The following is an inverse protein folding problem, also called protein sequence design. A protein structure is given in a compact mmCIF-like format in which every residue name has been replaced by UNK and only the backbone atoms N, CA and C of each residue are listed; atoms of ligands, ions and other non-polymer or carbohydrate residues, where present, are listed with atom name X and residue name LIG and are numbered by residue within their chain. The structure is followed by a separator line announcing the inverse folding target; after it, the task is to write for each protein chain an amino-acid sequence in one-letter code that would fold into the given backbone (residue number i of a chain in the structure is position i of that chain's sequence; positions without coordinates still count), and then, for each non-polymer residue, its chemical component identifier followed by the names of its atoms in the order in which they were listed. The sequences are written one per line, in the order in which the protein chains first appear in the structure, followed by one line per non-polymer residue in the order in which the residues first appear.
data_IF_492089894338
#
_entry.id   IF_492089894338
#
_cell.length_a   1.000
_cell.length_b   1.000
_cell.length_c   1.000
_cell.angle_alpha   90.00
_cell.angle_beta   90.00
_cell.angle_gamma   90.00
#
_symmetry.space_group_name_H-M   'P 1'
#
loop_
_entity.id
_entity.type
_entity.pdbx_description
1 polymer ?
#
# COMPACT_ATOMS: atom_id res chain seq x y z
N UNK A 1 -8.48 24.68 -14.41
CA UNK A 1 -7.59 24.20 -13.81
C UNK A 1 -6.27 22.61 -14.33
N UNK A 2 -5.24 23.12 -14.69
CA UNK A 2 -4.71 21.90 -14.85
C UNK A 2 -4.48 20.48 -14.11
N UNK A 3 -5.18 19.58 -14.57
CA UNK A 3 -5.54 18.25 -13.93
C UNK A 3 -4.19 18.08 -13.80
N UNK A 4 -2.86 17.66 -13.13
CA UNK A 4 -2.33 17.32 -13.29
C UNK A 4 -2.43 15.64 -13.37
N UNK A 5 -2.42 15.22 -14.57
CA UNK A 5 -2.97 14.04 -15.13
C UNK A 5 -1.89 13.15 -14.38
N UNK A 6 -2.12 12.25 -13.24
CA UNK A 6 -1.41 11.41 -13.14
C UNK A 6 -1.64 10.22 -13.97
N UNK A 7 -0.63 9.48 -14.63
CA UNK A 7 -0.86 8.52 -15.13
C UNK A 7 -0.16 7.20 -14.46
N UNK A 8 -0.80 6.92 -13.73
CA UNK A 8 -1.46 5.66 -13.25
C UNK A 8 -0.43 4.06 -13.04
N UNK A 9 -0.95 4.27 -14.92
CA UNK A 9 0.15 3.05 -15.52
C UNK A 9 1.91 2.83 -15.45
N UNK A 10 2.10 4.52 -16.23
CA UNK A 10 3.27 5.14 -16.29
C UNK A 10 4.41 4.78 -14.82
N UNK A 11 3.20 5.45 -13.49
CA UNK A 11 3.90 5.32 -11.95
C UNK A 11 3.69 3.52 -11.82
N UNK A 12 3.00 3.13 -12.09
CA UNK A 12 3.16 1.41 -11.68
C UNK A 12 3.92 0.99 -12.30
N UNK A 13 4.75 1.19 -13.72
CA UNK A 13 6.04 0.69 -14.72
C UNK A 13 7.45 1.59 -13.52
N UNK A 14 7.27 2.54 -12.96
CA UNK A 14 8.51 3.04 -12.30
C UNK A 14 8.41 2.73 -10.92
N UNK A 15 7.36 2.05 -10.58
CA UNK A 15 7.12 1.55 -9.16
C UNK A 15 7.93 0.25 -9.34
N UNK A 16 7.38 -0.58 -10.73
CA UNK A 16 8.28 -1.97 -10.71
C UNK A 16 9.57 -2.01 -11.04
N UNK A 17 10.17 -0.89 -11.32
CA UNK A 17 11.36 -0.71 -11.67
C UNK A 17 12.41 -0.17 -10.48
N UNK A 18 11.69 0.35 -9.56
CA UNK A 18 12.48 0.82 -8.70
C UNK A 18 12.09 -0.19 -7.08
N UNK A 19 10.77 -1.36 -7.57
CA UNK A 19 10.88 -2.14 -6.30
C UNK A 19 11.72 -3.38 -6.67
N UNK A 20 12.35 -3.52 -7.95
CA UNK A 20 12.84 -5.07 -8.39
C UNK A 20 14.30 -4.82 -7.66
N UNK A 21 15.01 -3.68 -7.19
CA UNK A 21 16.44 -4.13 -7.04
C UNK A 21 15.88 -4.07 -5.47
N UNK A 22 14.87 -3.71 -4.61
CA UNK A 22 14.45 -4.08 -2.86
C UNK A 22 14.02 -5.30 -2.69
N UNK A 23 13.90 -6.30 -4.04
CA UNK A 23 13.24 -7.73 -3.93
C UNK A 23 14.69 -8.74 -3.93
N UNK A 24 14.85 -9.31 -2.54
CA UNK A 24 16.01 -10.11 -2.37
C UNK A 24 15.48 -11.74 -2.61
N UNK A 25 16.31 -12.52 -2.47
CA UNK A 25 15.69 -14.01 -1.92
C UNK A 25 14.77 -13.82 -0.90
N UNK A 26 13.53 -14.29 -0.93
CA UNK A 26 12.79 -14.71 0.50
C UNK A 26 11.86 -13.03 0.70
N UNK A 27 12.24 -12.02 0.12
CA UNK A 27 11.11 -10.72 0.38
C UNK A 27 9.92 -11.28 0.19
N UNK A 28 8.72 -10.62 1.27
CA UNK A 28 7.39 -10.78 0.84
C UNK A 28 6.57 -9.20 0.96
N UNK A 29 6.06 -9.40 -0.53
CA UNK A 29 5.24 -8.60 -0.82
C UNK A 29 3.98 -8.71 0.23
N UNK A 30 3.37 -7.46 0.57
CA UNK A 30 2.16 -7.37 1.58
C UNK A 30 1.38 -5.73 1.12
N UNK A 31 0.51 -5.94 0.37
CA UNK A 31 -0.45 -4.91 0.00
C UNK A 31 -0.88 -4.15 1.14
N UNK A 32 -1.22 -2.83 1.00
CA UNK A 32 -1.99 -2.38 2.35
C UNK A 32 -3.72 -2.50 1.29
N UNK A 33 -4.75 -2.65 2.12
CA UNK A 33 -6.07 -2.85 1.39
C UNK A 33 -6.59 -1.54 1.46
N UNK A 34 -6.87 -0.71 0.08
CA UNK A 34 -7.20 -1.29 -1.07
C UNK A 34 -5.97 -1.31 -1.76
N UNK A 35 -5.66 -0.08 -2.39
CA UNK A 35 -4.84 0.07 -3.79
C UNK A 35 -3.53 -0.35 -3.92
N UNK A 36 -3.08 -0.78 -2.16
CA UNK A 36 -1.96 -0.98 -1.79
C UNK A 36 -1.69 -2.98 -2.46
N UNK A 37 -2.68 -3.38 -2.31
CA UNK A 37 -2.95 -4.59 -2.48
C UNK A 37 -3.27 -4.96 -3.76
N UNK A 38 -3.62 -4.51 -4.39
CA UNK A 38 -3.71 -4.30 -6.43
C UNK A 38 -2.40 -4.29 -6.69
N UNK A 39 -1.35 -3.61 -6.17
CA UNK A 39 0.16 -3.10 -6.77
C UNK A 39 0.59 -4.51 -6.12
N UNK A 40 0.53 -4.68 -4.94
CA UNK A 40 1.21 -6.29 -4.55
C UNK A 40 1.21 -7.26 -5.37
N UNK A 41 0.07 -7.95 -5.72
CA UNK A 41 -0.32 -8.79 -6.98
C UNK A 41 0.03 -8.82 -8.15
N UNK A 42 -0.29 -7.34 -8.15
CA UNK A 42 0.36 -7.08 -9.89
C UNK A 42 1.94 -7.54 -9.91
N UNK A 43 2.68 -6.54 -8.68
CA UNK A 43 4.11 -6.72 -8.74
C UNK A 43 4.54 -7.93 -8.68
N UNK A 44 3.92 -8.87 -7.75
CA UNK A 44 4.17 -9.76 -7.57
C UNK A 44 3.79 -11.18 -8.73
N UNK A 45 3.57 -10.68 -9.78
CA UNK A 45 2.74 -11.32 -11.05
C UNK A 45 4.24 -10.90 -11.85
N UNK A 46 4.11 -9.55 -12.09
CA UNK A 46 5.51 -9.09 -12.73
C UNK A 46 7.26 -8.88 -12.27
N UNK A 47 7.25 -9.23 -11.45
CA UNK A 47 8.80 -9.79 -10.96
C UNK A 47 8.80 -11.05 -10.89
N UNK A 48 7.49 -11.78 -11.18
CA UNK A 48 7.73 -13.71 -11.22
C UNK A 48 8.42 -14.01 -10.16
N UNK A 49 7.64 -13.45 -8.57
CA UNK A 49 7.69 -14.56 -7.75
C UNK A 49 6.78 -15.55 -7.27
N UNK A 50 7.38 -16.35 -6.57
CA UNK A 50 6.86 -17.35 -5.99
C UNK A 50 6.04 -17.33 -4.74
N UNK A 51 4.94 -17.37 -4.79
CA UNK A 51 3.83 -18.04 -3.95
C UNK A 51 3.02 -16.96 -4.52
N UNK A 52 2.07 -15.95 -3.23
CA UNK A 52 1.37 -15.32 -3.23
C UNK A 52 1.54 -13.22 -2.55
N UNK A 53 1.39 -12.55 -3.10
CA UNK A 53 1.67 -11.45 -2.18
C UNK A 53 0.41 -11.90 -0.96
N UNK A 54 1.29 -10.98 0.24
CA UNK A 54 0.15 -10.87 1.47
C UNK A 54 -1.03 -9.24 0.90
N UNK A 55 -1.64 -9.03 1.79
CA UNK A 55 -3.07 -8.00 2.26
C UNK A 55 -3.36 -7.89 3.25
N UNK A 56 -2.96 -6.36 3.87
CA UNK A 56 -2.87 -6.14 4.93
C UNK A 56 -4.00 -5.22 5.13
N UNK A 57 -5.35 -5.16 6.38
CA UNK A 57 -6.16 -4.21 6.37
C UNK A 57 -5.97 -3.87 7.78
N UNK A 58 -5.63 -2.36 7.91
CA UNK A 58 -6.04 -1.55 9.25
C UNK A 58 -7.54 -1.30 10.15
N UNK A 59 -8.10 -2.25 9.56
CA UNK A 59 -9.72 -1.66 9.93
C UNK A 59 -10.17 -3.00 10.68
N UNK A 60 -9.38 -3.58 11.29
CA UNK A 60 -9.65 -4.07 12.64
C UNK A 60 -9.00 -3.47 14.10
N UNK A 61 -8.93 -2.03 13.89
CA UNK A 61 -8.20 -1.33 15.01
C UNK A 61 -9.69 -0.94 15.71
N UNK A 62 -10.34 -1.71 16.89
CA UNK A 62 -11.18 -1.52 17.84
C UNK A 62 -12.55 -0.70 18.23
N UNK A 63 -12.21 0.50 17.53
CA UNK A 63 -13.37 1.54 17.64
C UNK A 63 -14.28 1.32 16.64
N UNK A 64 -13.64 1.10 15.26
CA UNK A 64 -14.72 0.88 14.09
C UNK A 64 -15.50 -0.33 14.25
N UNK A 65 -15.04 -1.05 15.36
CA UNK A 65 -16.09 -2.57 15.36
C UNK A 65 -17.68 -2.27 16.18
N UNK A 66 -17.66 -0.95 16.90
CA UNK A 66 -18.59 -0.33 17.85
C UNK A 66 -19.58 0.10 16.86
N UNK A 67 -18.96 0.59 15.68
CA UNK A 67 -20.50 1.51 14.62
C UNK A 67 -20.69 0.65 13.70
N UNK A 68 -19.93 -0.30 12.86
CA UNK A 68 -20.19 -1.00 11.21
C UNK A 68 -21.62 -2.12 11.05
N UNK A 69 -21.08 -2.44 12.82
CA UNK A 69 -21.77 -4.59 12.55
C UNK A 69 -21.18 -5.54 11.92
N UNK A 70 -21.68 -6.36 11.47
CA UNK A 70 -20.85 -7.19 10.63
C UNK A 70 -20.81 -7.53 9.01
N UNK A 71 -20.66 -6.22 8.76
CA UNK A 71 -20.30 -5.59 7.12
C UNK A 71 -18.54 -6.00 7.36
N UNK A 72 -18.58 -7.34 6.76
CA UNK A 72 -17.03 -7.77 6.18
C UNK A 72 -16.10 -6.94 6.20
N UNK A 73 -15.30 -6.89 7.07
CA UNK A 73 -13.92 -6.05 7.40
C UNK A 73 -12.95 -7.02 6.43
N UNK A 74 -12.49 -6.13 5.27
CA UNK A 74 -11.29 -6.71 4.73
C UNK A 74 -10.66 -7.73 5.41
N UNK A 75 -10.58 -9.00 4.99
CA UNK A 75 -9.73 -9.81 5.91
C UNK A 75 -8.00 -9.36 5.52
N UNK A 76 -7.37 -9.55 6.72
CA UNK A 76 -5.98 -9.34 6.57
C UNK A 76 -5.67 -10.82 5.94
N UNK A 77 -5.21 -11.28 4.98
CA UNK A 77 -4.67 -12.15 4.56
C UNK A 77 -3.09 -12.65 4.52
N UNK A 78 -1.84 -13.05 4.81
CA UNK A 78 -0.48 -13.46 4.66
C UNK A 78 -0.08 -15.25 4.45
N UNK A 79 -0.22 -15.20 3.15
CA UNK A 79 -0.06 -16.74 2.88
C UNK A 79 1.44 -17.03 3.24
N UNK A 80 2.21 -16.83 4.11
CA UNK A 80 3.22 -17.33 4.36
C UNK A 80 3.75 -16.91 6.20
N UNK A 81 4.85 -16.89 6.60
CA UNK A 81 4.75 -17.23 7.86
C UNK A 81 5.51 -15.25 8.04
N UNK A 82 5.22 -14.99 9.13
CA UNK A 82 5.57 -13.55 9.25
C UNK A 82 7.03 -13.24 10.36
N UNK A 83 6.86 -14.53 11.42
CA UNK A 83 8.31 -14.51 11.93
C UNK A 83 9.48 -14.67 11.35
N UNK A 84 10.54 -13.52 11.03
CA UNK A 84 11.46 -13.66 10.65
C UNK A 84 11.86 -13.23 9.22
N UNK A 85 10.62 -12.87 8.88
CA UNK A 85 10.45 -12.51 7.43
C UNK A 85 10.83 -10.86 7.42
N UNK A 86 11.24 -10.83 5.71
CA UNK A 86 11.31 -9.49 5.30
C UNK A 86 10.66 -9.17 3.93
N UNK A 87 9.93 -8.21 4.77
CA UNK A 87 8.60 -7.76 4.45
C UNK A 87 8.56 -6.50 4.01
N UNK A 88 8.08 -6.06 2.75
CA UNK A 88 8.03 -5.30 2.06
C UNK A 88 6.23 -4.79 1.73
N UNK A 89 6.24 -3.74 2.41
CA UNK A 89 4.67 -3.13 2.53
C UNK A 89 4.51 -2.13 1.11
N UNK A 90 3.25 -2.18 0.31
CA UNK A 90 2.98 -1.53 -0.65
C UNK A 90 1.59 -1.07 -0.14
N UNK A 91 1.76 0.19 -0.83
CA UNK A 91 0.74 1.33 -0.60
C UNK A 91 0.33 2.45 -1.64
N UNK A 92 -0.51 2.71 -2.14
CA UNK A 92 -1.09 3.43 -3.51
C UNK A 92 -0.50 4.90 -3.03
N UNK A 93 -0.81 5.50 -1.45
CA UNK A 93 -0.52 6.89 -1.46
C UNK A 93 -0.23 7.00 -0.03
N UNK A 94 1.39 7.83 0.21
CA UNK A 94 1.99 7.93 1.64
C UNK A 94 1.11 9.16 1.71
N UNK A 95 0.28 9.44 2.84
CA UNK A 95 -0.37 11.03 3.42
C UNK A 95 0.56 11.37 5.00
N UNK A 96 -0.27 10.94 5.87
CA UNK A 96 0.28 11.59 7.38
C UNK A 96 0.64 10.35 7.52
N UNK A 97 0.90 9.02 7.33
CA UNK A 97 1.77 7.88 8.06
C UNK A 97 0.29 7.07 8.94
N UNK A 98 -0.96 7.77 9.00
CA UNK A 98 -1.42 7.14 10.08
C UNK A 98 -1.95 5.26 9.76
N UNK A 99 -2.42 5.46 8.68
CA UNK A 99 -2.31 3.93 7.82
C UNK A 99 -1.35 3.07 8.09
N UNK A 100 -0.18 3.60 7.24
CA UNK A 100 1.39 2.82 7.76
C UNK A 100 1.35 2.00 9.00
N UNK A 101 1.09 2.96 10.31
CA UNK A 101 1.09 2.96 11.86
C UNK A 101 -0.13 1.82 12.06
N UNK A 102 -0.90 1.91 11.76
CA UNK A 102 -1.85 1.06 12.11
C UNK A 102 -1.75 -0.56 11.55
N UNK A 103 -1.15 -0.81 9.76
CA UNK A 103 -0.83 -1.36 9.37
C UNK A 103 0.52 -2.26 10.09
N UNK A 104 1.47 -1.70 10.50
CA UNK A 104 2.31 -1.97 11.23
C UNK A 104 2.35 -3.24 12.67
N UNK A 105 1.33 -2.11 13.00
CA UNK A 105 0.62 -2.93 14.94
C UNK A 105 -0.27 -3.83 14.51
N UNK A 106 -0.87 -4.43 13.06
CA UNK A 106 -1.83 -5.21 12.91
C UNK A 106 -0.65 -6.72 12.46
N UNK A 107 0.52 -6.00 11.56
CA UNK A 107 1.22 -7.03 10.96
C UNK A 107 1.85 -7.69 11.87
N UNK A 108 2.63 -6.64 13.24
CA UNK A 108 3.40 -7.11 14.14
C UNK A 108 1.83 -8.39 15.47
N UNK A 109 0.97 -8.11 15.17
CA UNK A 109 -0.55 -9.58 15.67
C UNK A 109 -0.23 -11.14 15.04
N UNK A 110 0.29 -10.79 13.82
CA UNK A 110 0.70 -12.20 13.10
C UNK A 110 2.14 -12.60 13.26
N UNK A 111 2.82 -11.72 13.76
CA UNK A 111 4.25 -12.52 14.27
C UNK A 111 5.55 -11.50 14.33
N UNK A 112 6.51 -11.69 14.10
CA UNK A 112 7.90 -10.70 14.50
C UNK A 112 8.66 -10.70 13.19
N UNK A 113 8.28 -10.15 11.79
CA UNK A 113 9.29 -9.62 10.58
C UNK A 113 10.94 -9.50 11.35
N UNK A 114 11.79 -10.14 10.31
CA UNK A 114 13.21 -9.23 10.46
C UNK A 114 13.72 -8.03 10.11
N UNK A 115 12.66 -7.69 8.86
CA UNK A 115 12.71 -6.46 8.16
C UNK A 115 11.20 -6.24 7.93
N UNK A 116 10.51 -4.59 8.33
CA UNK A 116 9.53 -3.94 7.04
C UNK A 116 10.45 -2.64 6.77
N UNK A 117 9.66 -2.74 5.70
CA UNK A 117 9.96 -1.62 4.41
C UNK A 117 8.27 -1.34 3.94
N UNK A 118 8.73 -0.26 3.14
CA UNK A 118 7.62 0.70 2.12
C UNK A 118 8.00 1.08 1.09
N UNK A 119 7.07 0.54 0.32
CA UNK A 119 7.58 1.23 -1.06
C UNK A 119 6.06 2.03 -1.78
N UNK A 120 6.00 2.75 -2.15
CA UNK A 120 4.61 3.35 -2.84
C UNK A 120 4.38 3.86 -3.84
N UNK A 121 3.27 3.94 -4.58
CA UNK A 121 2.66 4.48 -6.04
C UNK A 121 3.25 6.02 -5.87
N UNK A 122 2.59 6.64 -4.67
CA UNK A 122 2.61 8.30 -4.95
C UNK A 122 3.13 8.26 -3.12
N UNK A 123 3.67 9.38 -3.30
CA UNK A 123 3.92 9.99 -1.65
C UNK A 123 3.59 11.49 -2.27
N UNK A 124 2.63 11.93 -0.76
CA UNK A 124 2.12 13.39 -1.08
C UNK A 124 2.65 14.04 -0.33
N UNK A 125 3.44 14.15 0.22
CA UNK A 125 4.06 14.96 1.39
C UNK A 125 3.32 14.79 3.33
N UNK A 126 3.48 15.66 3.98
CA UNK A 126 2.34 16.16 4.73
C UNK A 126 2.21 15.24 6.60
N UNK A 127 3.62 14.64 6.16
CA UNK A 127 3.47 13.53 7.60
C UNK A 127 3.23 14.08 8.62
N UNK A 128 2.55 13.27 9.51
CA UNK A 128 2.07 13.60 11.10
C UNK A 128 2.81 12.19 11.88
N UNK A 129 3.67 11.58 11.29
CA UNK A 129 4.10 10.33 11.96
C UNK A 129 5.99 9.89 11.08
N UNK A 130 6.66 9.74 12.28
CA UNK A 130 8.30 9.62 11.37
C UNK A 130 8.32 8.48 10.38
N UNK A 131 7.79 8.50 8.89
CA UNK A 131 7.57 7.45 8.26
C UNK A 131 7.65 7.68 7.14
N UNK A 132 8.54 6.95 6.17
CA UNK A 132 9.07 7.47 4.82
C UNK A 132 8.97 6.32 4.33
N UNK A 133 8.76 6.27 2.70
CA UNK A 133 8.85 5.09 2.24
C UNK A 133 10.24 4.73 1.71
N UNK A 134 10.92 3.53 1.52
CA UNK A 134 12.09 3.17 0.85
C UNK A 134 11.99 3.55 -0.70
N UNK A 135 10.94 3.13 -0.93
CA UNK A 135 10.95 3.72 -3.16
C UNK A 135 9.05 4.53 -3.25
N UNK A 136 9.30 5.72 -3.34
CA UNK A 136 8.20 6.23 -4.51
C UNK A 136 8.18 6.39 -5.76
N UNK A 137 7.19 6.12 -6.44
CA UNK A 137 7.38 6.02 -7.84
C UNK A 137 7.29 7.60 -8.12
N UNK A 138 6.47 8.23 -7.63
CA UNK A 138 6.39 9.97 -7.57
C UNK A 138 6.00 10.31 -6.57
N UNK A 139 6.34 12.08 -6.08
CA UNK A 139 6.02 12.48 -5.35
C UNK A 139 5.33 13.75 -5.94
N UNK A 140 4.55 13.62 -4.92
CA UNK A 140 2.99 15.34 -5.71
C UNK A 140 2.96 15.97 -4.34
N UNK A 141 2.65 17.27 -4.62
CA UNK A 141 2.03 17.73 -3.16
C UNK A 141 0.44 18.57 -3.86
N UNK A 142 -0.56 18.05 -2.83
CA UNK A 142 -1.63 18.03 -3.12
C UNK A 142 -2.10 18.58 -1.89
N UNK A 143 -3.21 19.83 -1.93
CA UNK A 143 -3.70 20.45 -1.13
C UNK A 143 -4.55 19.48 0.20
N UNK A 144 -4.44 20.05 1.36
CA UNK A 144 -4.65 18.99 2.39
C UNK A 144 -6.20 19.02 2.40
N UNK A 145 -7.19 19.43 1.87
CA UNK A 145 -8.58 18.99 1.43
C UNK A 145 -8.90 18.43 0.13
N UNK A 146 -7.79 17.78 -0.19
CA UNK A 146 -7.87 17.27 -1.79
C UNK A 146 -7.22 15.69 -1.27
N UNK A 147 -8.22 14.63 -1.80
CA UNK A 147 -7.40 13.27 -1.54
C UNK A 147 -7.08 12.54 -2.51
N UNK A 148 -6.15 12.21 -3.40
CA UNK A 148 -5.85 11.34 -4.12
C UNK A 148 -6.26 9.69 -3.86
N UNK A 149 -6.61 8.68 -5.23
CA UNK A 149 -6.86 8.01 -4.57
C UNK A 149 -6.65 6.64 -5.83
N UNK A 150 -6.11 5.76 -5.31
CA UNK A 150 -6.00 4.58 -7.00
C UNK A 150 -6.97 3.95 -7.07
N UNK A 151 -7.61 3.77 -8.71
CA UNK A 151 -8.97 2.69 -8.85
C UNK A 151 -8.07 2.07 -9.75
N UNK A 152 -9.12 0.35 -9.75
CA UNK A 152 -9.14 -0.45 -10.76
C UNK A 152 -9.70 -0.67 -11.10
N UNK A 153 -9.71 -0.24 -13.04
CA UNK A 153 -10.77 -0.83 -13.81
C UNK A 153 -11.13 -2.19 -14.05
N UNK A 154 -11.87 -2.64 -14.18
CA UNK A 154 -12.20 -4.29 -14.83
C UNK A 154 -11.66 -4.72 -15.71
N UNK A 155 -10.54 -3.97 -16.77
CA UNK A 155 -9.44 -4.50 -17.37
C UNK A 155 -8.24 -4.84 -16.62
N UNK A 156 -8.28 -4.08 -15.37
CA UNK A 156 -7.20 -4.40 -14.79
C UNK A 156 -6.16 -3.16 -14.23
N UNK A 157 -6.58 -1.93 -15.50
CA UNK A 157 -5.81 -1.12 -15.17
C UNK A 157 -5.79 -0.30 -14.37
N UNK A 158 -4.61 0.86 -13.69
CA UNK A 158 -4.86 1.71 -12.76
C UNK A 158 -5.32 2.80 -13.48
N UNK A 159 -5.98 3.66 -12.54
CA UNK A 159 -6.15 5.03 -12.71
C UNK A 159 -6.42 6.08 -11.78
N UNK A 160 -6.29 6.93 -11.24
CA UNK A 160 -6.32 8.08 -10.21
C UNK A 160 -7.35 8.28 -10.30
N UNK A 161 -8.33 9.05 -8.77
CA UNK A 161 -9.41 9.58 -8.82
C UNK A 161 -8.65 10.59 -7.54
N UNK A 162 -8.81 11.97 -8.02
CA UNK A 162 -8.89 13.39 -6.92
C UNK A 162 -10.31 13.51 -6.58
N UNK A 163 -10.87 13.23 -5.20
CA UNK A 163 -11.74 13.73 -4.17
C UNK A 163 -11.15 15.20 -3.59
N UNK A 164 -12.44 16.33 -3.05
CA UNK A 164 -12.41 16.95 -2.43
C UNK A 164 -12.46 16.04 -0.77
N UNK A 165 -12.30 16.85 -0.01
CA UNK A 165 -12.14 16.06 1.54
C UNK A 165 -13.26 16.99 2.09
N UNK A 166 -14.86 16.38 2.38
CA UNK A 166 -15.71 16.70 3.08
C UNK A 166 -15.01 17.67 4.50
#
# INVERSE_FOLDING_TARGET
MSSLALDAEALYAELRRGVRPLVEAGTRLVGIVSGGQWLAERLQADLGLTGAAGAISSAMHRDDFAKRGLAASSQTTLPFDIDGADVLLLDDVLYTGRTVRAVLNELFDYGRPARVRLAVLVDRGGRQLPVAAEFAAARVVLPAAQSLRLTRQDDGAFSFSITERE
#
